data_IF_441243986164
#
_entry.id   IF_441243986164
#
_cell.length_a   1.000
_cell.length_b   1.000
_cell.length_c   1.000
_cell.angle_alpha   90.00
_cell.angle_beta   90.00
_cell.angle_gamma   90.00
#
_symmetry.space_group_name_H-M   'P 1'
#
loop_
_entity.id
_entity.type
_entity.pdbx_description
1 polymer ?
#
# COMPACT_ATOMS: atom_id res chain seq x y z
N UNK A 1 -1.97 -7.86 -12.71
CA UNK A 1 -1.42 -8.24 -11.37
C UNK A 1 -1.83 -9.20 -10.77
N UNK A 2 -1.83 -10.25 -10.69
CA UNK A 2 -2.06 -11.60 -9.73
C UNK A 2 -2.19 -10.74 -7.99
N UNK A 3 -3.26 -10.65 -7.14
CA UNK A 3 -3.53 -10.41 -6.18
C UNK A 3 -4.00 -11.54 -5.30
N UNK A 4 -3.83 -11.68 -4.10
CA UNK A 4 -3.84 -12.59 -3.20
C UNK A 4 -4.59 -12.27 -1.44
N UNK A 5 -5.28 -12.89 -0.86
CA UNK A 5 -5.51 -12.39 -0.05
C UNK A 5 -4.37 -13.19 1.16
N UNK A 6 -4.46 -12.41 2.65
CA UNK A 6 -3.20 -12.89 3.37
C UNK A 6 -2.90 -14.45 3.94
N UNK A 7 -3.88 -15.43 3.41
CA UNK A 7 -3.51 -16.58 3.97
C UNK A 7 -3.27 -17.07 2.62
N UNK A 8 -2.76 -16.39 1.22
CA UNK A 8 -1.65 -16.98 0.32
C UNK A 8 -3.37 -17.28 -0.99
N UNK A 9 -4.68 -17.45 -0.79
CA UNK A 9 -5.73 -17.55 -1.74
C UNK A 9 -5.63 -16.38 -2.63
N UNK A 10 -5.70 -16.43 -4.15
CA UNK A 10 -5.69 -15.76 -4.91
C UNK A 10 -7.22 -15.02 -5.06
N UNK A 11 -6.83 -13.93 -5.28
CA UNK A 11 -8.38 -13.19 -5.86
C UNK A 11 -9.12 -13.65 -6.85
N UNK A 12 -10.34 -14.51 -6.35
CA UNK A 12 -11.25 -14.76 -7.77
C UNK A 12 -11.76 -13.42 -8.51
N UNK A 13 -11.69 -12.49 -8.19
CA UNK A 13 -12.05 -11.04 -8.99
C UNK A 13 -10.69 -10.37 -9.25
N UNK A 14 -10.94 -9.35 -10.65
CA UNK A 14 -10.52 -8.50 -11.02
C UNK A 14 -9.97 -8.10 -9.32
N UNK A 15 -8.84 -6.57 -9.61
CA UNK A 15 -8.61 -6.31 -7.92
C UNK A 15 -9.90 -5.00 -7.94
N UNK A 16 -10.82 -4.24 -8.70
CA UNK A 16 -11.33 -3.53 -8.59
C UNK A 16 -12.68 -4.16 -7.84
N UNK A 17 -13.40 -5.20 -8.47
CA UNK A 17 -14.46 -5.77 -8.08
C UNK A 17 -14.35 -6.62 -6.92
N UNK A 18 -12.80 -7.12 -6.70
CA UNK A 18 -12.62 -7.52 -5.09
C UNK A 18 -12.28 -6.76 -3.63
N UNK A 19 -12.43 -5.15 -4.43
CA UNK A 19 -11.93 -4.36 -3.11
C UNK A 19 -13.76 -3.93 -2.58
N UNK A 20 -14.57 -3.38 -3.92
CA UNK A 20 -16.09 -2.91 -4.22
C UNK A 20 -16.90 -4.41 -3.31
N UNK A 21 -16.59 -5.72 -3.58
CA UNK A 21 -17.27 -6.89 -2.91
C UNK A 21 -17.18 -6.74 -1.14
N UNK A 22 -15.20 -6.39 -0.95
CA UNK A 22 -14.78 -6.56 0.06
C UNK A 22 -15.66 -5.25 0.72
N UNK A 23 -15.69 -4.22 0.29
CA UNK A 23 -16.51 -2.39 1.18
C UNK A 23 -18.05 -2.92 0.90
N UNK A 24 -18.49 -3.13 0.39
CA UNK A 24 -20.41 -4.19 0.34
C UNK A 24 -20.26 -4.82 1.97
N UNK A 25 -19.28 -5.51 1.68
CA UNK A 25 -19.67 -7.00 2.66
C UNK A 25 -19.41 -6.78 4.27
N UNK A 26 -18.60 -6.04 4.06
CA UNK A 26 -17.90 -4.99 5.72
C UNK A 26 -19.04 -4.31 6.18
N UNK A 27 -19.66 -3.21 5.25
CA UNK A 27 -20.35 -1.97 5.68
C UNK A 27 -21.89 -2.68 5.26
N UNK A 28 -22.64 -3.91 5.46
CA UNK A 28 -23.35 -4.58 5.60
C UNK A 28 -23.25 -4.91 6.68
N UNK A 29 -22.58 -6.04 7.06
CA UNK A 29 -22.02 -6.45 8.40
C UNK A 29 -21.98 -5.01 9.71
N UNK A 30 -22.30 -3.57 9.11
CA UNK A 30 -22.32 -2.51 9.66
C UNK A 30 -20.68 -2.41 10.71
N UNK A 31 -19.65 -2.20 9.67
CA UNK A 31 -18.42 -1.66 10.20
C UNK A 31 -17.70 -0.73 9.20
N UNK A 32 -17.44 0.53 10.03
CA UNK A 32 -17.15 1.34 9.36
C UNK A 32 -15.44 1.34 8.95
N UNK A 33 -15.18 1.01 7.88
CA UNK A 33 -13.58 1.01 7.03
C UNK A 33 -12.49 2.40 6.75
N UNK A 34 -11.57 2.13 7.06
CA UNK A 34 -10.44 2.39 6.54
C UNK A 34 -9.40 1.17 6.02
N UNK A 35 -9.03 2.52 4.48
CA UNK A 35 -8.22 1.49 3.64
C UNK A 35 -6.88 2.37 4.23
N UNK A 36 -5.81 1.87 4.05
CA UNK A 36 -4.21 2.17 4.05
C UNK A 36 -3.64 0.92 3.31
N UNK A 37 -2.59 1.79 1.81
CA UNK A 37 -2.40 1.32 0.90
C UNK A 37 -1.13 1.88 1.10
N UNK A 38 0.46 0.45 0.85
CA UNK A 38 1.25 0.35 1.05
C UNK A 38 2.24 -0.09 0.27
N UNK A 39 3.43 0.40 -0.31
CA UNK A 39 4.44 -0.68 -1.30
C UNK A 39 5.79 -0.84 -0.19
N UNK A 40 5.97 -1.78 0.09
CA UNK A 40 7.87 -1.97 0.20
C UNK A 40 8.40 -2.70 -0.56
N UNK A 41 10.02 -3.27 -0.65
CA UNK A 41 11.30 -3.83 -1.23
C UNK A 41 11.99 -4.19 -0.61
N UNK A 42 12.75 -5.35 -1.26
CA UNK A 42 13.83 -6.42 -0.91
C UNK A 42 14.41 -6.57 -2.00
N UNK A 43 15.64 -6.56 -1.71
CA UNK A 43 16.83 -6.92 -3.06
C UNK A 43 17.51 -8.15 -2.45
N UNK A 44 17.09 -8.78 -3.36
CA UNK A 44 18.17 -10.30 -3.57
C UNK A 44 19.01 -10.40 -4.81
N UNK A 45 20.02 -10.21 -4.45
CA UNK A 45 21.40 -10.26 -5.33
C UNK A 45 21.08 -9.28 -6.12
N UNK A 46 20.54 -9.62 -7.47
CA UNK A 46 20.11 -8.91 -8.74
C UNK A 46 18.81 -8.94 -8.53
N UNK A 47 17.93 -9.09 -7.58
CA UNK A 47 16.58 -9.27 -8.25
C UNK A 47 15.96 -7.73 -6.98
N UNK A 48 14.84 -7.21 -7.13
CA UNK A 48 14.28 -6.65 -6.25
C UNK A 48 12.68 -7.16 -6.41
N UNK A 49 12.50 -7.54 -5.34
CA UNK A 49 11.04 -7.75 -4.94
C UNK A 49 10.14 -6.57 -4.58
N UNK A 50 9.07 -6.40 -4.90
CA UNK A 50 8.07 -5.37 -4.56
C UNK A 50 6.86 -5.80 -4.04
N UNK A 51 6.67 -5.77 -2.90
CA UNK A 51 5.05 -6.03 -2.57
C UNK A 51 4.21 -4.63 -2.08
N UNK A 52 2.82 -5.09 -2.82
CA UNK A 52 1.99 -3.86 -2.20
C UNK A 52 0.67 -4.45 -1.94
N UNK A 53 0.35 -3.32 -0.54
CA UNK A 53 -0.56 -4.51 -0.07
C UNK A 53 -1.55 -3.05 0.12
N UNK A 54 -2.95 -3.90 -0.11
CA UNK A 54 -3.67 -2.73 0.64
C UNK A 54 -4.60 -3.41 1.95
N UNK A 55 -4.59 -2.67 2.90
CA UNK A 55 -5.15 -3.16 4.03
C UNK A 55 -6.66 -2.17 4.41
N UNK A 56 -7.62 -3.50 5.05
CA UNK A 56 -8.46 -2.88 5.24
C UNK A 56 -9.14 -2.96 6.63
N UNK A 57 -9.26 -1.80 7.59
CA UNK A 57 -9.02 -1.88 9.15
C UNK A 57 -10.59 -1.73 8.88
N UNK A 58 -11.24 -2.39 9.91
CA UNK A 58 -12.46 -2.27 10.97
C UNK A 58 -12.56 -1.30 11.71
N UNK A 59 -13.27 -0.46 12.18
CA UNK A 59 -13.27 -0.11 12.92
C UNK A 59 -13.42 -0.64 14.86
N UNK A 60 -12.68 -1.16 15.20
CA UNK A 60 -12.47 -2.07 16.67
C UNK A 60 -12.91 -3.11 16.64
N UNK A 61 -12.39 -3.44 14.99
CA UNK A 61 -12.15 -5.56 15.03
C UNK A 61 -11.07 -5.58 14.10
N UNK A 62 -10.27 -5.51 14.09
CA UNK A 62 -8.81 -6.15 13.37
C UNK A 62 -9.20 -5.39 11.84
N UNK A 63 -8.37 -6.39 10.73
CA UNK A 63 -8.31 -5.96 9.69
C UNK A 63 -8.09 -7.26 9.30
N UNK A 64 -7.92 -7.13 7.73
CA UNK A 64 -7.75 -7.79 6.42
C UNK A 64 -6.72 -7.28 5.30
N UNK A 65 -6.16 -7.83 4.40
CA UNK A 65 -5.63 -7.37 3.54
C UNK A 65 -5.83 -8.33 1.77
N UNK A 66 -5.00 -7.81 0.57
CA UNK A 66 -4.71 -7.78 -0.28
C UNK A 66 -3.21 -7.76 -0.40
N UNK A 67 -2.75 -8.36 -1.20
CA UNK A 67 -1.40 -8.33 -1.47
C UNK A 67 -1.05 -8.65 -3.08
N UNK A 68 -0.08 -8.25 -3.56
CA UNK A 68 0.19 -8.13 -4.90
C UNK A 68 2.07 -8.16 -4.65
N UNK A 69 2.37 -8.89 -5.11
CA UNK A 69 3.89 -9.09 -5.64
C UNK A 69 4.39 -8.98 -6.87
N UNK A 70 5.89 -8.61 -7.00
CA UNK A 70 5.89 -8.55 -8.64
C UNK A 70 7.75 -8.18 -8.30
N UNK A 71 8.48 -8.42 -9.09
CA UNK A 71 10.13 -9.08 -9.17
C UNK A 71 10.19 -8.27 -10.08
N UNK A 72 11.78 -7.56 -10.27
CA UNK A 72 12.59 -6.96 -11.82
C UNK A 72 13.86 -7.17 -10.97
N UNK A 73 14.90 -7.27 -12.34
CA UNK A 73 16.37 -7.27 -12.51
C UNK A 73 16.65 -5.37 -12.81
N UNK A 74 15.83 -4.70 -12.49
CA UNK A 74 16.42 -3.13 -12.81
C UNK A 74 17.32 -2.93 -11.56
N UNK A 75 18.04 -2.42 -11.49
CA UNK A 75 19.00 -1.54 -10.36
C UNK A 75 18.69 -0.49 -10.23
N UNK A 76 18.53 -0.39 -8.48
CA UNK A 76 17.89 0.79 -8.00
C UNK A 76 18.58 1.40 -6.94
N UNK A 77 18.95 2.49 -6.88
CA UNK A 77 19.51 3.34 -5.42
C UNK A 77 18.50 3.61 -4.30
N UNK A 78 19.00 3.65 -3.61
CA UNK A 78 18.26 3.92 -2.14
C UNK A 78 16.90 4.09 -2.26
N UNK A 79 16.97 5.91 -2.62
CA UNK A 79 15.96 6.80 -3.21
C UNK A 79 15.08 6.25 -4.62
N UNK A 80 15.79 6.19 -5.38
CA UNK A 80 14.84 5.67 -6.60
C UNK A 80 14.01 4.29 -5.99
N UNK A 81 14.12 3.48 -5.21
CA UNK A 81 13.41 2.83 -4.60
C UNK A 81 12.47 2.95 -3.46
N UNK A 82 12.26 3.96 -2.97
CA UNK A 82 11.42 4.42 -2.28
C UNK A 82 10.25 5.34 -2.60
N UNK A 83 11.05 6.06 -4.11
CA UNK A 83 10.17 6.62 -4.74
C UNK A 83 9.24 5.48 -5.55
N UNK A 84 9.76 4.70 -6.02
CA UNK A 84 8.84 3.25 -7.07
C UNK A 84 8.24 2.66 -5.72
N UNK A 85 8.36 2.45 -4.52
CA UNK A 85 7.23 2.22 -3.62
C UNK A 85 6.26 2.88 -3.58
N UNK A 86 6.33 4.36 -3.42
CA UNK A 86 5.14 5.32 -3.21
C UNK A 86 4.73 5.25 -4.91
N UNK A 87 5.42 5.46 -5.63
CA UNK A 87 4.54 5.29 -7.08
C UNK A 87 3.54 4.25 -7.34
N UNK A 88 3.97 3.13 -6.64
CA UNK A 88 3.53 1.86 -7.52
C UNK A 88 1.85 1.93 -5.95
N UNK A 89 2.07 2.37 -4.83
CA UNK A 89 0.83 2.44 -3.62
C UNK A 89 0.23 3.56 -4.48
N UNK A 90 0.60 4.68 -4.83
CA UNK A 90 -0.05 5.68 -5.73
C UNK A 90 -1.12 5.29 -7.17
N UNK A 91 -0.28 4.25 -7.78
CA UNK A 91 -0.92 3.79 -8.75
C UNK A 91 -2.38 2.86 -8.63
N UNK A 92 -1.78 1.97 -7.56
CA UNK A 92 -3.35 1.06 -7.16
C UNK A 92 -4.01 2.15 -5.99
N UNK A 93 -4.16 3.37 -5.26
CA UNK A 93 -4.50 4.12 -5.11
C UNK A 93 -5.75 5.18 -6.01
N UNK A 94 -4.95 5.33 -7.15
CA UNK A 94 -5.60 5.79 -7.98
C UNK A 94 -6.50 5.07 -8.71
N UNK A 95 -6.23 3.87 -8.90
CA UNK A 95 -7.37 2.87 -9.82
C UNK A 95 -8.24 2.48 -8.73
N UNK A 96 -8.20 2.37 -7.39
CA UNK A 96 -9.75 2.19 -6.35
C UNK A 96 -10.35 3.84 -6.09
N UNK A 97 -9.45 4.85 -6.26
CA UNK A 97 -10.12 5.78 -5.54
C UNK A 97 -11.32 6.32 -6.18
N UNK A 98 -12.15 5.71 -7.13
CA UNK A 98 -13.81 5.92 -7.33
C UNK A 98 -14.41 5.22 -6.21
N UNK A 99 -13.86 3.81 -6.06
CA UNK A 99 -15.14 3.44 -5.63
C UNK A 99 -14.71 3.98 -3.59
N UNK A 100 -13.27 4.04 -3.16
CA UNK A 100 -13.87 4.77 -1.96
C UNK A 100 -14.46 6.21 -1.82
N UNK A 101 -14.19 7.24 -3.02
CA UNK A 101 -15.40 8.12 -3.01
C UNK A 101 -16.66 7.83 -3.04
N UNK A 102 -17.33 6.46 -3.82
CA UNK A 102 -18.75 6.26 -4.16
C UNK A 102 -18.97 5.27 -2.75
N UNK A 103 -18.21 4.63 -1.36
CA UNK A 103 -18.77 4.53 0.01
C UNK A 103 -18.21 5.24 0.72
N UNK A 104 -17.78 6.43 0.71
CA UNK A 104 -17.42 7.27 1.85
C UNK A 104 -16.09 6.84 2.39
N UNK A 105 -15.38 5.71 1.91
CA UNK A 105 -14.25 5.27 2.70
C UNK A 105 -12.71 6.00 2.85
N UNK A 106 -12.45 6.30 3.77
CA UNK A 106 -11.07 6.50 4.30
C UNK A 106 -9.85 6.02 3.44
N UNK A 107 -9.18 6.61 3.02
CA UNK A 107 -7.59 6.16 2.52
C UNK A 107 -6.46 6.99 2.53
N UNK A 108 -5.64 5.95 3.07
CA UNK A 108 -4.60 6.62 3.29
C UNK A 108 -3.66 5.57 2.42
N UNK A 109 -2.34 6.49 1.71
CA UNK A 109 -1.28 6.25 1.35
C UNK A 109 -0.02 6.27 2.25
N UNK A 110 0.71 4.98 2.69
CA UNK A 110 1.73 4.47 3.55
C UNK A 110 2.93 4.38 3.05
N UNK A 111 3.70 5.55 3.48
CA UNK A 111 5.27 4.79 2.87
C UNK A 111 6.43 4.63 3.73
N UNK A 112 6.78 3.57 3.84
CA UNK A 112 8.14 3.01 4.51
C UNK A 112 9.57 4.18 4.82
N UNK A 113 9.36 5.18 4.75
CA UNK A 113 10.24 6.60 4.67
C UNK A 113 10.33 6.59 6.38
N UNK A 114 11.80 6.90 7.19
CA UNK A 114 11.73 7.76 7.75
C UNK A 114 11.38 9.08 7.94
N UNK A 115 11.01 9.39 8.93
CA UNK A 115 11.43 10.92 8.97
C UNK A 115 12.23 11.63 9.90
N UNK A 116 13.22 10.71 10.53
CA UNK A 116 14.51 10.94 11.02
C UNK A 116 15.51 11.38 10.22
N UNK A 117 16.37 12.53 9.61
CA UNK A 117 17.39 12.70 9.05
C UNK A 117 18.37 12.13 8.53
N UNK A 118 18.93 11.66 10.09
CA UNK A 118 19.65 10.87 9.99
C UNK A 118 19.87 9.16 9.56
N UNK A 119 18.66 9.09 8.51
CA UNK A 119 18.39 7.80 8.41
C UNK A 119 18.45 8.20 6.52
N UNK A 120 19.35 7.41 5.68
CA UNK A 120 19.00 7.53 4.25
C UNK A 120 18.11 7.73 3.32
N UNK A 121 16.68 6.78 3.65
CA UNK A 121 15.43 6.92 3.43
C UNK A 121 15.09 8.57 3.60
N UNK A 122 15.44 9.17 4.75
CA UNK A 122 14.65 10.59 5.07
C UNK A 122 15.37 11.18 3.40
N UNK A 123 15.98 11.00 2.79
CA UNK A 123 16.23 11.87 0.98
C UNK A 123 15.21 11.71 0.57
N UNK A 124 14.25 11.22 0.43
CA UNK A 124 13.45 10.47 -0.83
C UNK A 124 11.93 10.91 0.27
N UNK A 125 12.12 11.76 1.47
CA UNK A 125 10.49 12.12 2.23
C UNK A 125 9.88 13.23 1.59
N UNK A 126 10.73 14.26 1.57
CA UNK A 126 10.04 15.53 0.41
C UNK A 126 9.55 15.36 -0.78
N UNK A 127 10.48 14.51 -1.71
CA UNK A 127 9.74 14.14 -2.91
C UNK A 127 8.50 12.99 -3.15
N UNK A 128 8.65 12.08 -2.09
CA UNK A 128 7.50 10.76 -1.45
C UNK A 128 6.05 11.86 -0.95
N UNK A 129 5.84 12.51 -0.08
CA UNK A 129 5.27 13.47 0.41
C UNK A 129 4.61 14.31 -0.55
N UNK A 130 5.33 15.15 -1.47
CA UNK A 130 5.17 15.68 -2.11
C UNK A 130 4.47 15.38 -3.31
N UNK A 131 4.78 13.94 -3.76
CA UNK A 131 3.81 13.38 -4.97
C UNK A 131 2.28 12.69 -4.37
N UNK A 132 2.37 12.40 -3.29
CA UNK A 132 1.28 11.72 -2.53
C UNK A 132 0.75 13.22 -2.10
N UNK A 133 0.62 14.05 -1.68
CA UNK A 133 0.19 14.93 -1.93
C UNK A 133 -0.66 16.03 -2.95
N UNK A 134 0.16 16.00 -3.46
CA UNK A 134 0.04 16.66 -5.39
C UNK A 134 -1.22 15.55 -5.85
N UNK A 135 -1.45 14.36 -5.68
CA UNK A 135 -2.16 13.35 -6.46
C UNK A 135 -3.36 14.11 -5.51
N UNK A 136 -3.05 14.60 -4.33
CA UNK A 136 -4.35 14.48 -3.51
C UNK A 136 -4.97 13.71 -2.54
N UNK A 137 -3.92 12.76 -1.99
CA UNK A 137 -4.20 11.57 -1.31
C UNK A 137 -3.71 11.92 0.14
N UNK A 138 -4.39 11.40 1.19
CA UNK A 138 -3.39 11.34 2.60
C UNK A 138 -2.35 10.41 2.86
N UNK A 139 -1.23 11.30 3.48
CA UNK A 139 0.06 10.31 3.28
C UNK A 139 0.31 10.33 4.67
N UNK A 140 0.79 9.43 5.17
CA UNK A 140 1.50 8.56 6.74
C UNK A 140 2.71 8.36 6.61
N UNK A 141 3.66 8.55 7.48
CA UNK A 141 5.36 8.07 7.40
C UNK A 141 5.24 7.54 8.46
N UNK A 142 6.59 6.41 8.48
CA UNK A 142 6.97 5.72 9.73
C UNK A 142 7.09 7.13 11.13
N UNK A 143 6.36 6.67 12.37
CA UNK A 143 5.98 5.08 12.58
C UNK A 143 4.51 4.84 12.09
N UNK A 144 3.50 5.66 11.35
CA UNK A 144 2.00 5.93 11.59
C UNK A 144 1.67 4.71 10.20
N UNK A 145 3.13 4.68 9.36
CA UNK A 145 3.22 3.96 7.99
C UNK A 145 2.94 2.33 8.26
N UNK A 146 1.74 1.75 8.68
CA UNK A 146 2.03 0.38 9.41
C UNK A 146 1.99 -0.52 7.83
N UNK A 147 1.21 -0.19 6.73
CA UNK A 147 0.80 -0.80 5.34
C UNK A 147 2.16 -1.26 4.73
N UNK A 148 3.02 -0.20 4.76
CA UNK A 148 4.14 -0.41 3.75
C UNK A 148 5.12 -1.01 5.05
N UNK A 149 5.38 -0.53 6.46
CA UNK A 149 6.24 -1.09 7.52
C UNK A 149 6.24 -2.46 8.14
N UNK A 150 5.23 -2.98 8.13
CA UNK A 150 4.47 -4.37 8.73
C UNK A 150 3.96 -5.17 7.81
N UNK A 151 2.71 -4.65 7.17
CA UNK A 151 2.10 -5.60 6.34
C UNK A 151 3.17 -6.13 4.76
N UNK A 152 3.71 -4.88 4.29
CA UNK A 152 4.19 -5.76 3.06
C UNK A 152 5.52 -5.46 3.17
N UNK A 153 6.00 -5.45 4.38
CA UNK A 153 7.58 -6.13 4.54
C UNK A 153 7.62 -7.28 5.25
N UNK A 154 6.12 -8.10 5.39
CA UNK A 154 5.81 -9.12 6.01
C UNK A 154 5.52 -10.05 4.49
N UNK A 155 4.98 -8.96 3.75
CA UNK A 155 4.91 -9.97 2.30
C UNK A 155 6.03 -10.00 1.17
N UNK A 156 6.76 -9.36 1.69
CA UNK A 156 8.23 -9.45 0.46
C UNK A 156 8.62 -10.44 1.02
N UNK A 157 8.94 -11.46 0.01
CA UNK A 157 9.84 -12.63 0.65
C UNK A 157 11.39 -12.59 0.19
#
# INVERSE_FOLDING_TARGET
MQWRKFNGDPLEFPLFEAVEKAICRETEKGYRLKVCIGTDSQVKGKETEFATVIVFLREGQGGFMFIHNEKTQQPYTIKERMLTEVAKSIDIAYQLCPLFTQYEVDMEVHADINTNPQFKSNDALREAMGYILGMGFAFKAKPEAFASSSCANKAVN
#
